data_IF_526324649323
#
_entry.id   IF_526324649323
#
_cell.length_a   1.000
_cell.length_b   1.000
_cell.length_c   1.000
_cell.angle_alpha   90.00
_cell.angle_beta   90.00
_cell.angle_gamma   90.00
#
_symmetry.space_group_name_H-M   'P 1'
#
loop_
_entity.id
_entity.type
_entity.pdbx_description
1 polymer ?
#
# COMPACT_ATOMS: atom_id res chain seq x y z
N UNK A 1 32.09 14.01 -11.57
CA UNK A 1 31.16 13.86 -12.59
C UNK A 1 31.03 13.25 -13.40
N UNK A 2 30.19 12.15 -13.22
CA UNK A 2 29.73 11.60 -14.92
C UNK A 2 28.76 12.70 -15.88
N UNK A 3 28.18 11.90 -17.14
CA UNK A 3 28.25 12.77 -18.48
C UNK A 3 26.92 13.09 -18.22
N UNK A 4 26.10 12.43 -16.87
CA UNK A 4 24.41 12.69 -16.88
C UNK A 4 23.99 13.08 -15.13
N UNK A 5 25.09 14.14 -14.75
CA UNK A 5 25.01 14.76 -12.89
C UNK A 5 23.90 15.20 -13.51
N UNK A 6 23.35 16.40 -14.75
CA UNK A 6 22.59 16.92 -14.10
C UNK A 6 21.60 16.94 -14.52
N UNK A 7 21.09 15.84 -15.01
CA UNK A 7 19.86 14.75 -15.43
C UNK A 7 19.30 13.93 -14.39
N UNK A 8 20.60 13.83 -13.43
CA UNK A 8 20.32 12.66 -12.08
C UNK A 8 19.75 14.10 -10.97
N UNK A 9 20.22 14.64 -11.19
CA UNK A 9 20.30 15.97 -10.41
C UNK A 9 18.78 16.74 -10.31
N UNK A 10 18.04 16.46 -11.37
CA UNK A 10 16.91 17.19 -12.14
C UNK A 10 16.04 16.13 -11.75
N UNK A 11 16.12 14.90 -11.83
CA UNK A 11 15.27 13.78 -11.96
C UNK A 11 14.71 13.23 -9.89
N UNK A 12 16.06 13.50 -9.49
CA UNK A 12 15.94 13.62 -7.78
C UNK A 12 15.22 14.02 -7.48
N UNK A 13 15.61 16.09 -7.75
CA UNK A 13 14.06 16.89 -7.48
C UNK A 13 13.34 16.82 -7.96
N UNK A 14 12.59 16.22 -8.83
CA UNK A 14 11.30 16.29 -9.27
C UNK A 14 10.84 15.00 -8.63
N UNK A 15 11.57 13.95 -8.26
CA UNK A 15 11.06 12.79 -7.42
C UNK A 15 10.68 13.05 -5.75
N UNK A 16 11.56 13.66 -5.19
CA UNK A 16 11.43 14.71 -4.08
C UNK A 16 10.02 15.07 -4.11
N UNK A 17 9.94 16.18 -5.00
CA UNK A 17 8.55 16.81 -5.01
C UNK A 17 7.39 15.88 -5.15
N UNK A 18 7.57 14.69 -6.13
CA UNK A 18 6.52 13.94 -6.11
C UNK A 18 6.57 12.95 -4.79
N UNK A 19 7.13 12.78 -4.07
CA UNK A 19 7.25 12.29 -2.94
C UNK A 19 6.68 13.30 -1.70
N UNK A 20 6.91 14.87 -1.80
CA UNK A 20 6.19 15.34 -0.66
C UNK A 20 4.84 15.58 -0.92
N UNK A 21 4.32 15.45 -2.57
CA UNK A 21 2.78 15.77 -3.17
C UNK A 21 2.30 14.34 -2.58
N UNK A 22 3.24 12.87 -2.42
CA UNK A 22 2.47 12.12 -2.17
C UNK A 22 2.23 11.63 -0.86
N UNK A 23 3.03 12.19 -0.27
CA UNK A 23 3.18 12.30 1.57
C UNK A 23 1.87 13.06 1.99
N UNK A 24 1.26 14.47 1.48
CA UNK A 24 0.27 15.39 1.81
C UNK A 24 -0.84 14.85 1.23
N UNK A 25 -1.17 14.31 0.05
CA UNK A 25 -2.13 13.53 -0.66
C UNK A 25 -2.63 12.29 0.49
N UNK A 26 -1.61 11.77 1.07
CA UNK A 26 -2.16 10.28 2.14
C UNK A 26 -2.44 11.00 3.48
N UNK A 27 -1.64 11.99 4.08
CA UNK A 27 -2.05 12.90 4.98
C UNK A 27 -3.75 13.39 5.02
N UNK A 28 -3.98 14.44 3.99
CA UNK A 28 -5.18 14.66 3.94
C UNK A 28 -6.15 13.41 3.65
N UNK A 29 -5.82 12.62 2.71
CA UNK A 29 -6.53 11.67 2.81
C UNK A 29 -7.15 10.75 4.10
N UNK A 30 -6.25 10.63 5.40
CA UNK A 30 -6.16 10.09 6.63
C UNK A 30 -7.56 11.25 7.58
N UNK A 31 -6.99 12.32 7.04
CA UNK A 31 -7.86 13.24 8.28
C UNK A 31 -9.36 13.38 7.22
N UNK A 32 -9.13 13.39 6.24
CA UNK A 32 -10.63 12.88 5.55
C UNK A 32 -11.94 11.98 6.15
N UNK A 33 -10.56 10.57 6.28
CA UNK A 33 -11.02 9.77 6.67
C UNK A 33 -11.90 9.61 8.39
N UNK A 34 -11.15 10.22 9.36
CA UNK A 34 -11.05 11.13 10.52
C UNK A 34 -12.38 11.54 10.88
N UNK A 35 -12.51 12.29 9.71
CA UNK A 35 -13.61 13.56 9.83
C UNK A 35 -15.12 12.40 9.19
N UNK A 36 -14.54 11.96 8.07
CA UNK A 36 -15.82 11.02 7.77
C UNK A 36 -16.18 9.98 9.27
N UNK A 37 -15.81 9.99 9.93
CA UNK A 37 -15.87 8.51 11.17
C UNK A 37 -16.74 9.31 12.55
N UNK A 38 -16.09 10.65 12.21
CA UNK A 38 -16.61 11.58 13.57
C UNK A 38 -17.74 12.09 13.16
N UNK A 39 -18.16 12.57 12.17
CA UNK A 39 -19.40 12.89 11.60
C UNK A 39 -20.78 11.80 11.82
N UNK A 40 -19.97 10.94 11.10
CA UNK A 40 -20.74 9.44 11.31
C UNK A 40 -21.32 8.98 12.63
N UNK A 41 -20.29 8.77 13.82
CA UNK A 41 -20.27 8.34 14.55
C UNK A 41 -20.79 9.75 15.85
N UNK A 42 -21.22 10.94 15.35
CA UNK A 42 -21.51 12.23 16.56
C UNK A 42 -20.85 12.39 17.54
N UNK A 43 -19.38 11.60 17.29
CA UNK A 43 -18.57 12.16 18.59
C UNK A 43 -17.16 12.04 18.33
N UNK A 44 -16.03 12.54 18.80
CA UNK A 44 -14.82 12.30 18.54
C UNK A 44 -14.50 10.66 18.45
N UNK A 45 -13.25 11.26 17.49
CA UNK A 45 -12.57 9.85 17.33
C UNK A 45 -11.28 10.39 17.36
N UNK A 46 -10.67 9.73 18.68
CA UNK A 46 -8.99 9.57 18.70
C UNK A 46 -8.23 8.87 17.69
N UNK A 47 -7.64 9.58 16.97
CA UNK A 47 -6.47 9.22 15.87
C UNK A 47 -5.00 9.52 15.78
N UNK A 48 -4.28 8.73 15.42
CA UNK A 48 -2.69 8.91 15.69
C UNK A 48 -2.48 8.11 14.32
N UNK A 49 -1.39 8.81 13.94
CA UNK A 49 -0.39 8.62 13.00
C UNK A 49 0.59 7.43 12.95
N UNK A 50 0.27 5.84 12.95
CA UNK A 50 1.00 4.96 13.59
C UNK A 50 2.39 4.87 12.43
N UNK A 51 2.43 4.90 11.06
CA UNK A 51 3.57 5.05 10.29
C UNK A 51 2.93 5.57 9.03
N UNK A 52 4.06 5.95 8.21
CA UNK A 52 3.85 6.03 6.74
C UNK A 52 4.93 5.58 5.89
N UNK A 53 4.99 4.20 5.03
CA UNK A 53 5.49 3.58 4.27
C UNK A 53 5.60 3.40 3.28
N UNK A 54 6.13 4.37 2.31
CA UNK A 54 6.50 4.80 1.05
C UNK A 54 7.06 3.49 0.37
N UNK A 55 7.08 2.99 -1.03
CA UNK A 55 7.26 1.94 -1.84
C UNK A 55 8.22 2.06 -2.78
N UNK A 56 7.91 3.07 -3.38
CA UNK A 56 8.66 3.49 -4.52
C UNK A 56 9.22 4.95 -4.17
N UNK A 57 10.43 4.68 -4.02
CA UNK A 57 11.43 6.30 -3.52
C UNK A 57 13.12 5.80 -3.99
N UNK A 58 13.46 6.99 -3.61
CA UNK A 58 15.09 6.91 -3.86
C UNK A 58 15.38 7.15 -2.46
N UNK A 59 16.05 6.62 -1.88
CA UNK A 59 16.73 7.59 -0.33
C UNK A 59 18.27 7.64 -0.40
N UNK A 60 18.93 8.58 0.04
CA UNK A 60 20.23 8.92 0.26
C UNK A 60 20.58 8.47 1.52
N UNK A 61 20.61 7.08 2.18
CA UNK A 61 20.95 6.72 3.42
C UNK A 61 22.52 7.48 3.77
N UNK A 62 22.85 8.23 4.86
CA UNK A 62 23.68 9.10 5.59
C UNK A 62 25.24 8.15 5.48
N UNK A 63 26.11 8.99 4.70
CA UNK A 63 27.35 8.13 4.67
C UNK A 63 28.58 9.33 3.57
N UNK A 64 29.53 8.71 4.32
CA UNK A 64 30.56 9.70 3.33
C UNK A 64 30.76 9.18 1.78
N UNK A 65 30.15 8.15 1.07
CA UNK A 65 29.72 7.70 -0.39
C UNK A 65 28.54 8.43 -0.68
N UNK A 66 27.99 9.18 -1.23
CA UNK A 66 26.66 9.30 -2.30
C UNK A 66 25.79 7.74 -2.80
N UNK A 67 25.30 7.28 -2.53
CA UNK A 67 24.57 5.89 -2.73
C UNK A 67 23.01 6.00 -2.42
N UNK A 68 22.46 5.47 -3.58
CA UNK A 68 21.38 6.08 -4.37
C UNK A 68 20.44 4.43 -3.49
N UNK A 69 19.62 4.63 -2.83
CA UNK A 69 18.79 3.22 -2.35
C UNK A 69 17.36 3.21 -2.98
N UNK A 70 17.51 2.82 -4.20
CA UNK A 70 16.13 2.52 -5.22
C UNK A 70 15.01 1.44 -4.52
N UNK A 71 13.95 1.87 -4.43
CA UNK A 71 12.75 0.76 -3.65
C UNK A 71 12.10 0.79 -5.15
N UNK A 72 11.22 -0.11 -5.87
CA UNK A 72 9.94 0.06 -6.23
C UNK A 72 9.42 -1.23 -5.71
N UNK A 73 8.50 -1.21 -5.17
CA UNK A 73 7.38 -2.01 -4.50
C UNK A 73 7.93 -2.97 -3.07
N UNK A 74 9.29 -1.81 -2.64
CA UNK A 74 9.82 -2.27 -1.39
C UNK A 74 9.85 -1.38 -0.23
N UNK A 75 9.60 -1.31 0.70
CA UNK A 75 9.50 -0.76 1.99
C UNK A 75 10.39 -0.57 2.83
N UNK A 76 10.75 0.41 3.47
CA UNK A 76 11.96 0.50 4.60
C UNK A 76 11.57 -0.55 5.63
N UNK A 77 12.76 -1.10 6.41
CA UNK A 77 12.36 -2.44 7.37
C UNK A 77 13.61 -2.28 7.96
N UNK A 78 13.96 -0.76 8.93
CA UNK A 78 14.76 -0.71 9.85
C UNK A 78 14.34 -1.48 11.15
N UNK A 79 16.24 -2.12 11.84
CA UNK A 79 15.90 -2.64 12.75
C UNK A 79 15.78 -1.54 13.70
N UNK A 80 15.72 -2.34 14.87
CA UNK A 80 16.10 -1.46 16.13
C UNK A 80 17.44 -1.03 16.30
N UNK A 81 17.77 0.67 16.52
CA UNK A 81 18.69 0.71 16.68
C UNK A 81 19.37 1.71 17.78
N UNK A 82 18.36 1.94 18.95
CA UNK A 82 18.52 2.48 20.26
C UNK A 82 18.62 3.67 19.92
N UNK A 83 18.87 4.51 18.99
CA UNK A 83 18.83 5.76 18.27
C UNK A 83 17.82 7.07 18.62
N UNK A 84 16.73 6.31 19.20
CA UNK A 84 15.90 7.18 19.71
C UNK A 84 14.20 7.29 19.07
N UNK A 85 13.37 7.73 19.15
CA UNK A 85 12.21 7.59 18.58
C UNK A 85 11.25 6.60 19.05
N UNK A 86 9.82 6.64 18.28
CA UNK A 86 9.32 5.46 18.57
C UNK A 86 9.22 4.02 18.42
N UNK A 87 9.91 3.64 17.30
CA UNK A 87 10.25 2.47 17.54
C UNK A 87 11.59 2.06 17.24
N UNK A 88 13.00 2.53 17.67
CA UNK A 88 13.66 2.34 18.11
C UNK A 88 14.49 1.14 19.05
N UNK A 89 13.46 0.65 19.72
CA UNK A 89 13.48 -0.91 20.06
C UNK A 89 12.58 -1.53 19.82
N UNK A 90 11.97 -1.63 18.99
CA UNK A 90 10.76 -2.78 18.08
C UNK A 90 11.76 -2.80 16.90
N UNK A 91 12.15 -1.87 15.90
CA UNK A 91 11.99 -1.85 14.64
C UNK A 91 10.64 -1.33 13.82
N UNK A 92 11.28 -0.56 12.38
CA UNK A 92 10.28 0.31 12.09
C UNK A 92 9.09 -0.83 11.23
N UNK A 93 8.02 0.19 11.62
CA UNK A 93 6.86 -0.39 10.70
C UNK A 93 7.06 -0.51 9.53
N UNK A 94 6.81 -2.41 9.14
CA UNK A 94 6.76 -2.71 7.80
C UNK A 94 4.94 -3.12 7.59
N UNK A 95 4.92 -2.01 6.77
CA UNK A 95 3.17 -2.04 6.33
C UNK A 95 3.01 -3.18 5.16
N UNK A 96 2.61 -4.42 4.68
CA UNK A 96 2.31 -5.16 3.35
C UNK A 96 0.65 -5.64 3.69
N UNK A 97 0.13 -4.63 2.55
CA UNK A 97 -1.49 -4.79 2.57
C UNK A 97 -1.52 -5.72 1.45
N UNK A 98 -2.74 -6.60 1.68
CA UNK A 98 -3.47 -7.43 1.04
C UNK A 98 -4.19 -7.25 0.26
N UNK A 99 -5.30 -7.93 -0.60
CA UNK A 99 -6.02 -7.54 -1.62
C UNK A 99 -7.69 -7.06 -1.08
N UNK A 100 -8.21 -6.15 -1.56
CA UNK A 100 -9.94 -6.12 -1.04
C UNK A 100 -10.22 -6.90 -0.23
N UNK A 101 -10.02 -8.25 -0.35
CA UNK A 101 -10.92 -8.93 0.41
C UNK A 101 -9.57 -10.33 1.05
N UNK A 102 -8.52 -9.21 1.80
CA UNK A 102 -7.62 -10.22 2.58
C UNK A 102 -7.02 -9.01 3.53
N UNK A 103 -6.67 -9.82 4.14
CA UNK A 103 -5.59 -8.95 5.72
C UNK A 103 -4.81 -8.19 4.67
N UNK A 104 -4.67 -7.25 5.90
CA UNK A 104 -3.26 -6.56 6.14
C UNK A 104 -2.15 -6.73 7.12
N UNK A 105 -1.08 -6.93 6.91
CA UNK A 105 -0.31 -6.70 8.04
C UNK A 105 0.70 -5.45 8.60
N UNK A 106 1.06 -5.36 9.66
CA UNK A 106 1.56 -4.70 10.07
C UNK A 106 2.54 -6.11 11.17
N UNK A 107 3.87 -5.35 10.68
CA UNK A 107 5.21 -6.08 10.91
C UNK A 107 6.45 -5.28 11.61
N UNK A 108 6.89 -5.79 12.30
CA UNK A 108 8.92 -5.00 12.91
C UNK A 108 9.64 -4.98 12.01
N UNK A 109 10.18 -4.43 11.05
CA UNK A 109 11.60 -4.47 10.63
C UNK A 109 12.79 -5.45 11.53
N UNK A 110 13.55 -5.88 11.08
CA UNK A 110 14.82 -6.61 11.62
C UNK A 110 16.20 -5.61 10.89
N UNK A 111 16.29 -5.00 10.51
CA UNK A 111 17.44 -3.88 9.55
C UNK A 111 18.31 -5.29 8.60
N UNK A 112 17.89 -5.76 8.37
CA UNK A 112 18.59 -6.89 7.67
C UNK A 112 19.24 -6.33 6.56
N UNK A 113 20.90 -6.29 6.67
CA UNK A 113 21.84 -5.55 6.18
C UNK A 113 21.99 -5.92 4.95
N UNK A 114 21.65 -7.29 4.32
CA UNK A 114 21.84 -7.27 2.87
C UNK A 114 20.72 -7.38 2.48
N UNK A 115 19.54 -6.89 2.62
CA UNK A 115 18.55 -6.12 1.94
C UNK A 115 17.99 -5.06 2.25
N UNK A 116 19.80 -4.60 2.46
CA UNK A 116 19.76 -2.70 2.71
C UNK A 116 18.30 -1.94 3.35
N UNK A 117 17.91 -3.06 4.81
CA UNK A 117 16.77 -3.01 5.57
C UNK A 117 15.67 -2.85 4.62
N UNK A 118 15.29 -3.70 4.00
CA UNK A 118 13.72 -3.26 2.87
C UNK A 118 13.30 -4.51 2.91
N UNK A 119 12.03 -4.37 3.19
CA UNK A 119 10.94 -5.49 2.86
C UNK A 119 10.08 -5.09 1.71
N UNK A 120 9.00 -6.40 1.62
CA UNK A 120 7.72 -6.16 0.42
C UNK A 120 7.08 -5.38 0.62
N UNK A 121 6.37 -4.79 -0.44
CA UNK A 121 5.35 -4.11 0.01
C UNK A 121 3.58 -4.87 -0.10
N UNK A 122 3.52 -5.66 -0.25
CA UNK A 122 2.74 -6.11 -0.46
C UNK A 122 2.85 -7.51 -1.31
N UNK A 123 0.97 -8.22 -1.19
CA UNK A 123 1.22 -9.88 -1.67
C UNK A 123 1.56 -10.12 -2.77
N UNK A 124 1.61 -9.01 -4.06
CA UNK A 124 2.24 -9.11 -5.31
C UNK A 124 0.81 -10.07 -5.85
N UNK A 125 0.42 -9.89 -7.56
CA UNK A 125 -0.17 -10.10 -8.53
C UNK A 125 0.21 -11.18 -8.58
N UNK A 126 -0.95 -12.21 -8.65
CA UNK A 126 -1.11 -13.45 -9.32
C UNK A 126 -1.43 -13.60 -11.23
N UNK A 127 -2.58 -12.22 -11.10
CA UNK A 127 -2.86 -12.47 -12.31
C UNK A 127 -2.35 -11.16 -13.08
N UNK A 128 -1.89 -11.26 -14.11
CA UNK A 128 -1.71 -9.68 -14.73
C UNK A 128 -3.44 -9.11 -14.75
N UNK A 129 -3.10 -7.64 -14.90
CA UNK A 129 -4.84 -6.82 -15.02
C UNK A 129 -5.78 -7.48 -15.99
N UNK A 130 -4.90 -8.06 -17.28
CA UNK A 130 -5.58 -8.11 -18.76
C UNK A 130 -6.84 -9.18 -18.51
N UNK A 131 -5.46 -11.02 -17.49
CA UNK A 131 -5.92 -12.01 -17.03
C UNK A 131 -7.17 -11.80 -15.94
N UNK A 132 -7.07 -10.97 -14.91
CA UNK A 132 -8.01 -10.56 -13.80
C UNK A 132 -9.13 -9.99 -14.81
N UNK A 133 -9.15 -9.36 -15.51
CA UNK A 133 -10.66 -8.72 -15.89
C UNK A 133 -11.52 -9.40 -17.15
N UNK A 134 -10.89 -10.43 -17.37
CA UNK A 134 -11.61 -11.69 -18.34
C UNK A 134 -12.10 -13.13 -17.08
N UNK A 135 -11.83 -12.40 -15.48
CA UNK A 135 -11.98 -13.76 -14.90
C UNK A 135 -14.05 -13.93 -15.38
N UNK A 136 -14.52 -15.02 -15.56
CA UNK A 136 -15.62 -15.45 -15.57
C UNK A 136 -16.23 -14.48 -14.15
N UNK A 137 -18.13 -14.29 -14.72
CA UNK A 137 -18.97 -13.39 -13.80
C UNK A 137 -18.91 -14.01 -12.41
N UNK A 138 -19.21 -15.60 -12.84
CA UNK A 138 -19.73 -16.21 -10.95
C UNK A 138 -18.48 -15.91 -10.22
N UNK A 139 -16.88 -16.60 -10.77
CA UNK A 139 -15.83 -16.02 -9.86
C UNK A 139 -15.99 -14.89 -9.21
N UNK A 140 -15.78 -13.68 -10.29
CA UNK A 140 -16.05 -12.54 -9.56
C UNK A 140 -17.20 -11.84 -8.59
N UNK A 141 -18.68 -12.52 -8.32
CA UNK A 141 -19.91 -12.17 -7.85
C UNK A 141 -19.31 -13.00 -6.52
N UNK A 142 -18.71 -14.40 -6.74
CA UNK A 142 -18.56 -15.00 -5.27
C UNK A 142 -17.16 -14.24 -4.61
N UNK A 143 -16.51 -13.26 -5.12
CA UNK A 143 -14.98 -12.83 -4.44
C UNK A 143 -15.74 -11.40 -3.89
N UNK A 144 -16.31 -11.22 -4.66
CA UNK A 144 -16.91 -9.18 -3.95
C UNK A 144 -18.03 -9.93 -3.13
N UNK A 145 -18.50 -10.49 -3.20
CA UNK A 145 -20.63 -10.92 -2.37
C UNK A 145 -20.33 -10.74 -1.09
N UNK A 146 -18.77 -10.84 -0.63
CA UNK A 146 -18.93 -10.73 0.98
C UNK A 146 -18.01 -9.48 1.69
N UNK A 147 -17.54 -8.95 0.54
CA UNK A 147 -16.91 -7.85 0.95
C UNK A 147 -18.09 -6.15 0.85
N UNK A 148 -17.61 -5.71 1.57
CA UNK A 148 -18.14 -3.81 1.58
C UNK A 148 -17.48 -3.29 0.61
N UNK A 149 -17.49 -2.88 -0.52
CA UNK A 149 -16.38 -2.27 -1.75
C UNK A 149 -17.47 -0.90 -1.49
N UNK A 150 -16.66 0.24 -0.98
CA UNK A 150 -17.53 1.74 -1.92
C UNK A 150 -17.07 2.18 -3.54
N UNK A 151 -17.43 2.77 -3.87
CA UNK A 151 -16.92 3.16 -5.00
C UNK A 151 -17.53 4.99 -5.38
N UNK A 152 -16.68 5.92 -6.27
CA UNK A 152 -17.55 7.13 -6.09
C UNK A 152 -18.84 6.88 -7.36
N UNK A 153 -18.51 5.96 -7.53
CA UNK A 153 -19.90 5.78 -9.02
C UNK A 153 -20.30 4.37 -8.15
N UNK A 154 -21.77 4.77 -8.32
CA UNK A 154 -23.37 4.07 -7.64
C UNK A 154 -23.59 3.32 -9.31
N UNK A 155 -23.38 1.76 -9.46
CA UNK A 155 -23.26 1.55 -10.92
C UNK A 155 -25.17 1.29 -11.01
N UNK A 156 -26.06 1.36 -9.63
CA UNK A 156 -27.43 1.27 -9.94
C UNK A 156 -28.43 2.56 -10.12
N UNK A 157 -27.07 3.70 -9.64
CA UNK A 157 -28.08 5.05 -9.88
C UNK A 157 -28.64 5.36 -11.32
N UNK A 158 -29.90 6.12 -11.56
CA UNK A 158 -31.16 6.12 -12.64
C UNK A 158 -29.95 6.38 -13.77
N UNK A 159 -28.65 7.69 -13.67
CA UNK A 159 -28.10 7.80 -14.75
C UNK A 159 -26.85 6.94 -14.91
N UNK A 160 -26.54 6.44 -14.25
CA UNK A 160 -25.39 5.31 -14.95
C UNK A 160 -25.92 4.13 -15.11
N UNK A 161 -26.98 3.31 -14.61
CA UNK A 161 -27.13 2.13 -15.05
C UNK A 161 -27.95 2.23 -16.27
N UNK A 162 -27.97 3.21 -17.24
CA UNK A 162 -28.00 2.95 -18.74
C UNK A 162 -26.37 3.24 -19.49
N UNK A 163 -25.75 3.94 -18.85
CA UNK A 163 -24.29 3.77 -19.34
C UNK A 163 -23.43 2.46 -19.67
N UNK A 164 -23.80 1.64 -20.57
CA UNK A 164 -23.43 0.85 -20.73
C UNK A 164 -21.79 1.14 -20.87
N UNK A 165 -20.88 2.19 -21.58
CA UNK A 165 -19.76 2.11 -21.63
C UNK A 165 -19.19 2.74 -20.07
N UNK A 166 -20.05 2.84 -19.18
CA UNK A 166 -19.48 3.49 -18.02
C UNK A 166 -19.50 2.16 -16.90
N UNK A 167 -20.31 1.41 -16.87
CA UNK A 167 -20.30 0.27 -16.51
C UNK A 167 -19.48 -1.13 -16.79
N UNK A 168 -19.11 -1.03 -18.03
CA UNK A 168 -18.13 -1.66 -18.69
C UNK A 168 -16.84 -1.51 -17.90
N UNK A 169 -16.92 0.05 -18.18
CA UNK A 169 -15.07 0.74 -17.31
C UNK A 169 -15.09 0.18 -15.74
N UNK A 170 -16.40 0.64 -15.35
CA UNK A 170 -16.79 0.11 -13.62
C UNK A 170 -16.12 -1.57 -13.31
N UNK A 171 -16.84 -2.37 -13.93
CA UNK A 171 -16.55 -3.48 -13.49
C UNK A 171 -15.50 -3.94 -14.18
N UNK A 172 -14.97 -3.92 -15.20
CA UNK A 172 -13.31 -3.78 -15.69
C UNK A 172 -12.54 -4.13 -14.56
N UNK A 173 -12.62 -2.70 -13.88
CA UNK A 173 -11.43 -1.64 -12.67
C UNK A 173 -11.38 -2.89 -11.81
N UNK A 174 -13.04 -3.25 -11.13
CA UNK A 174 -13.54 -4.11 -10.25
C UNK A 174 -12.69 -5.54 -10.13
N UNK A 175 -12.74 -5.96 -11.49
CA UNK A 175 -11.98 -7.15 -11.17
C UNK A 175 -10.85 -7.20 -11.67
N UNK A 176 -10.40 -5.96 -11.94
CA UNK A 176 -8.36 -6.17 -12.13
C UNK A 176 -8.04 -6.27 -10.89
N UNK A 177 -8.56 -5.89 -9.90
CA UNK A 177 -8.43 -5.54 -8.49
C UNK A 177 -9.01 -6.52 -7.87
N UNK A 178 -10.01 -7.75 -7.68
CA UNK A 178 -10.60 -8.37 -7.36
C UNK A 178 -9.61 -9.32 -6.06
N UNK A 179 -10.21 -9.86 -5.48
CA UNK A 179 -9.03 -10.87 -4.45
C UNK A 179 -8.13 -11.79 -5.30
N UNK A 180 -9.23 -12.61 -6.09
CA UNK A 180 -8.73 -13.38 -6.75
C UNK A 180 -6.85 -13.28 -7.82
N UNK A 181 -6.98 -11.73 -8.21
CA UNK A 181 -6.14 -11.55 -9.19
C UNK A 181 -4.73 -11.25 -8.10
N UNK A 182 -4.88 -11.47 -6.49
CA UNK A 182 -3.44 -11.05 -6.25
C UNK A 182 -2.89 -12.48 -5.14
N UNK A 183 -1.56 -12.89 -4.51
CA UNK A 183 -1.79 -14.28 -4.08
C UNK A 183 -1.79 -13.88 -2.30
N UNK A 184 -2.62 -14.84 -1.62
CA UNK A 184 -2.88 -14.70 -0.82
C UNK A 184 -1.53 -14.25 0.34
N UNK A 185 -1.74 -12.98 1.34
CA UNK A 185 -1.09 -12.36 1.97
C UNK A 185 -0.20 -13.44 2.56
N UNK A 186 -0.89 -14.16 3.38
CA UNK A 186 -0.55 -15.07 4.59
C UNK A 186 1.28 -15.75 4.55
N UNK A 187 1.06 -16.53 3.22
CA UNK A 187 2.14 -16.91 2.98
C UNK A 187 3.39 -15.97 2.33
N UNK A 188 3.17 -14.99 2.13
CA UNK A 188 3.79 -14.23 1.64
C UNK A 188 4.99 -13.40 2.96
N UNK A 189 3.59 -13.09 3.75
CA UNK A 189 4.24 -12.45 5.37
C UNK A 189 5.18 -13.64 5.90
N UNK A 190 4.79 -15.05 5.90
CA UNK A 190 5.80 -16.03 6.38
C UNK A 190 6.86 -16.23 5.91
N UNK A 191 6.92 -16.13 4.78
CA UNK A 191 8.04 -15.75 3.92
C UNK A 191 9.48 -15.10 4.60
N UNK A 192 8.65 -13.36 4.67
CA UNK A 192 9.24 -12.34 5.11
C UNK A 192 9.74 -12.55 6.47
N UNK A 193 8.95 -13.24 7.41
CA UNK A 193 9.16 -13.45 8.96
C UNK A 193 10.52 -14.90 9.15
N UNK A 194 10.17 -15.81 8.27
CA UNK A 194 10.94 -17.09 7.97
C UNK A 194 12.40 -16.70 7.75
N UNK A 195 12.64 -15.64 6.91
CA UNK A 195 13.71 -14.93 6.19
C UNK A 195 14.34 -13.76 7.03
N UNK A 196 14.32 -13.77 8.75
CA UNK A 196 14.47 -12.90 9.19
C UNK A 196 14.16 -11.22 9.03
N UNK A 197 13.60 -10.96 7.78
CA UNK A 197 13.61 -9.55 7.45
C UNK A 197 12.75 -8.66 8.29
N UNK A 198 11.49 -9.14 8.84
CA UNK A 198 10.15 -8.80 9.53
C UNK A 198 9.74 -9.70 10.53
N UNK A 199 9.25 -9.22 11.97
CA UNK A 199 8.55 -10.11 12.59
C UNK A 199 6.91 -9.19 12.92
N UNK A 200 6.34 -10.59 12.98
CA UNK A 200 4.63 -10.38 12.25
C UNK A 200 4.39 -9.84 13.89
N UNK A 201 3.98 -8.61 14.04
CA UNK A 201 3.09 -7.40 14.55
C UNK A 201 1.62 -7.54 14.93
N UNK A 202 0.83 -7.28 14.02
CA UNK A 202 -0.98 -7.14 14.44
C UNK A 202 -1.14 -7.78 12.53
N UNK A 203 -2.45 -8.08 12.76
CA UNK A 203 -3.35 -8.49 11.10
C UNK A 203 -4.31 -7.88 11.46
N UNK A 204 -4.18 -6.53 10.34
CA UNK A 204 -6.06 -6.22 10.19
C UNK A 204 -6.94 -6.62 9.19
N UNK A 205 -8.22 -7.63 9.40
CA UNK A 205 -8.88 -7.48 8.36
C UNK A 205 -9.98 -6.09 8.12
N UNK A 206 -9.85 -6.34 6.53
CA UNK A 206 -10.78 -5.38 5.86
C UNK A 206 -12.50 -5.38 6.56
N UNK A 207 -12.84 -3.84 6.89
CA UNK A 207 -14.41 -4.20 7.02
C UNK A 207 -14.91 -3.62 6.19
N UNK A 208 -14.43 -2.29 5.54
CA UNK A 208 -15.13 -1.52 4.63
C UNK A 208 -13.63 -1.29 3.40
N UNK A 209 -13.88 -1.36 2.14
CA UNK A 209 -12.63 -0.67 0.95
C UNK A 209 -13.39 0.07 0.52
N UNK A 210 -12.75 0.82 0.46
CA UNK A 210 -13.14 2.22 -0.62
C UNK A 210 -11.99 2.38 -1.57
N UNK A 211 -13.14 2.45 -3.16
CA UNK A 211 -11.95 2.26 -4.03
C UNK A 211 -12.37 3.27 -5.48
N UNK A 212 -11.22 3.92 -6.08
CA UNK A 212 -11.95 4.72 -6.93
C UNK A 212 -11.57 4.45 -8.12
#
# INVERSE_FOLDING_TARGET
>A
MGPHAHEASVYLDAMRNAANFAFANRLFLGLMVVRALREVLGREVASRLVYDAPHNLIWEPDGAEPRYLHRKGATPAGGPDGQGGAFAYTGHPVIIPGSMGDASWVLAGAGHAELLASACHGAGRSLTRGRSAHADEDLYRRAVEKLHVVTPLDPDAPNVRRRRDILAKYHQRMKEEAPYAYKPITPVVRSVEDAGIARRVARLWPLVTVKG
#
